data_IF_453358632697
#
_entry.id   IF_453358632697
#
_cell.length_a   1.000
_cell.length_b   1.000
_cell.length_c   1.000
_cell.angle_alpha   90.00
_cell.angle_beta   90.00
_cell.angle_gamma   90.00
#
_symmetry.space_group_name_H-M   'P 1'
#
loop_
_entity.id
_entity.type
_entity.pdbx_description
1 polymer ?
#
# COMPACT_ATOMS: atom_id res chain seq x y z
N UNK A 1 -11.65 22.09 11.79
CA UNK A 1 -11.50 22.24 10.31
C UNK A 1 -12.09 23.77 10.25
N UNK A 2 -11.34 24.82 10.20
CA UNK A 2 -11.44 26.14 9.57
C UNK A 2 -11.51 26.27 7.86
N UNK A 3 -13.19 26.38 7.87
CA UNK A 3 -13.24 26.82 6.14
C UNK A 3 -12.63 28.25 6.45
N UNK A 4 -11.81 28.44 6.17
CA UNK A 4 -11.57 29.76 5.34
C UNK A 4 -10.80 29.79 4.02
N UNK A 5 -11.10 30.80 3.47
CA UNK A 5 -10.97 31.31 2.13
C UNK A 5 -9.93 31.71 1.37
N UNK A 6 -8.31 30.48 2.00
CA UNK A 6 -6.89 30.66 1.90
C UNK A 6 -6.42 29.94 0.92
N UNK A 7 -5.27 30.07 0.39
CA UNK A 7 -4.57 29.12 -0.42
C UNK A 7 -4.31 28.09 0.09
N UNK A 8 -4.06 27.62 1.34
CA UNK A 8 -4.60 25.81 2.04
C UNK A 8 -5.98 25.65 1.55
N UNK A 9 -6.83 27.05 2.51
CA UNK A 9 -8.16 26.31 1.85
C UNK A 9 -8.58 25.55 0.45
N UNK A 10 -7.84 25.91 -0.15
CA UNK A 10 -7.79 25.65 -1.92
C UNK A 10 -7.16 24.59 -1.98
N UNK A 11 -5.68 24.87 -1.03
CA UNK A 11 -5.49 23.01 -1.74
C UNK A 11 -6.21 21.46 -0.94
N UNK A 12 -6.52 22.24 0.08
CA UNK A 12 -7.50 21.18 1.01
C UNK A 12 -8.91 20.60 0.15
N UNK A 13 -9.48 21.79 -0.12
CA UNK A 13 -10.52 21.63 -1.17
C UNK A 13 -9.88 20.30 -2.60
N UNK A 14 -9.39 21.18 -3.83
CA UNK A 14 -8.63 20.39 -4.78
C UNK A 14 -7.87 18.81 -4.60
N UNK A 15 -7.43 18.45 -3.05
CA UNK A 15 -7.14 17.31 -2.59
C UNK A 15 -8.34 16.07 -2.13
N UNK A 16 -8.93 16.59 -1.31
CA UNK A 16 -10.55 16.11 -1.70
C UNK A 16 -11.52 15.74 -2.69
N UNK A 17 -11.66 16.97 -3.45
CA UNK A 17 -11.93 16.21 -4.89
C UNK A 17 -11.26 15.17 -5.53
N UNK A 18 -9.87 15.33 -5.99
CA UNK A 18 -9.15 14.14 -6.14
C UNK A 18 -9.28 12.94 -5.63
N UNK A 19 -9.52 13.01 -4.23
CA UNK A 19 -9.55 11.89 -3.52
C UNK A 19 -10.80 11.07 -3.51
N UNK A 20 -11.87 11.95 -3.59
CA UNK A 20 -13.15 11.02 -3.73
C UNK A 20 -13.10 10.84 -5.17
N UNK A 21 -13.21 11.59 -6.22
CA UNK A 21 -12.80 11.11 -7.96
C UNK A 21 -11.91 9.97 -7.62
N UNK A 22 -10.70 9.85 -7.36
CA UNK A 22 -10.28 8.51 -7.33
C UNK A 22 -10.79 7.44 -6.47
N UNK A 23 -11.69 7.87 -5.73
CA UNK A 23 -12.28 6.60 -4.76
C UNK A 23 -13.18 5.97 -5.55
N UNK A 24 -14.17 6.90 -5.89
CA UNK A 24 -15.45 6.46 -6.87
C UNK A 24 -14.91 6.00 -8.44
N UNK A 25 -14.30 6.12 -8.92
CA UNK A 25 -13.38 5.45 -10.02
C UNK A 25 -12.89 4.30 -9.95
N UNK A 26 -12.15 4.33 -8.87
CA UNK A 26 -11.50 2.72 -8.08
C UNK A 26 -13.04 2.27 -7.80
N UNK A 27 -14.04 2.49 -6.95
CA UNK A 27 -15.01 1.38 -6.93
C UNK A 27 -15.65 1.30 -8.30
N UNK A 28 -15.87 2.19 -8.78
CA UNK A 28 -17.01 1.52 -10.01
C UNK A 28 -16.16 1.02 -11.21
N UNK A 29 -14.68 0.82 -11.43
CA UNK A 29 -14.17 -0.38 -11.83
C UNK A 29 -14.22 -1.92 -10.98
N UNK A 30 -14.12 -1.60 -9.80
CA UNK A 30 -14.25 -2.95 -9.00
C UNK A 30 -15.83 -3.20 -9.10
N UNK A 31 -17.01 -2.69 -9.41
CA UNK A 31 -17.80 -3.01 -9.34
C UNK A 31 -18.42 -3.50 -10.48
N UNK A 32 -17.67 -2.58 -12.08
CA UNK A 32 -17.99 -3.38 -13.07
C UNK A 32 -17.13 -4.55 -13.45
N UNK A 33 -15.59 -5.13 -12.90
CA UNK A 33 -15.03 -6.29 -12.86
C UNK A 33 -15.96 -7.44 -12.33
N UNK A 34 -16.63 -7.27 -10.80
CA UNK A 34 -18.32 -8.10 -10.14
C UNK A 34 -18.76 -8.21 -10.79
N UNK A 35 -19.89 -7.52 -11.53
CA UNK A 35 -20.97 -7.72 -12.59
C UNK A 35 -20.39 -8.28 -14.16
N UNK A 36 -19.52 -8.09 -14.09
CA UNK A 36 -18.62 -9.09 -15.34
C UNK A 36 -18.13 -10.48 -15.18
N UNK A 37 -18.10 -10.80 -13.80
CA UNK A 37 -17.78 -12.38 -12.76
C UNK A 37 -15.68 -12.00 -13.27
N UNK A 38 -15.53 -11.32 -13.29
CA UNK A 38 -13.79 -11.00 -14.10
C UNK A 38 -13.22 -10.12 -12.38
N UNK A 39 -13.42 -9.95 -11.64
CA UNK A 39 -13.28 -9.58 -10.38
C UNK A 39 -12.52 -10.53 -9.64
N UNK A 40 -10.89 -10.51 -9.55
CA UNK A 40 -10.28 -11.10 -8.63
C UNK A 40 -10.36 -10.34 -7.12
N UNK A 41 -10.94 -11.06 -5.73
CA UNK A 41 -11.54 -11.03 -4.36
C UNK A 41 -10.20 -10.78 -4.32
N UNK A 42 -9.43 -11.56 -3.90
CA UNK A 42 -7.87 -11.17 -3.39
C UNK A 42 -7.60 -9.13 -3.22
N UNK A 43 -8.20 -9.33 -4.68
CA UNK A 43 -6.90 -8.12 -5.00
C UNK A 43 -8.53 -6.75 -4.78
N UNK A 44 -9.34 -6.91 -4.30
CA UNK A 44 -10.40 -6.28 -4.50
C UNK A 44 -10.32 -6.09 -2.22
N UNK A 45 -10.31 -7.72 -2.47
CA UNK A 45 -9.75 -7.39 -0.53
C UNK A 45 -8.64 -6.28 -0.45
N UNK A 46 -7.15 -6.39 -0.80
CA UNK A 46 -6.40 -5.51 -0.65
C UNK A 46 -6.81 -4.72 -0.72
N UNK A 47 -7.20 -4.13 -1.87
CA UNK A 47 -7.88 -2.31 -2.28
C UNK A 47 -8.95 -1.83 -0.82
N UNK A 48 -9.81 -2.70 -0.27
CA UNK A 48 -10.42 -2.03 1.28
C UNK A 48 -9.46 -1.90 2.37
N UNK A 49 -8.91 -2.90 2.53
CA UNK A 49 -7.92 -2.56 3.37
C UNK A 49 -7.14 -1.35 3.60
N UNK A 50 -6.32 -1.20 2.52
CA UNK A 50 -5.76 0.39 1.91
C UNK A 50 -6.47 1.50 1.85
N UNK A 51 -8.02 1.42 2.01
CA UNK A 51 -9.22 2.27 2.24
C UNK A 51 -8.48 3.29 3.56
N UNK A 52 -7.92 2.49 5.05
CA UNK A 52 -7.78 3.61 5.84
C UNK A 52 -6.70 4.54 5.55
N UNK A 53 -5.58 3.13 4.98
CA UNK A 53 -4.22 4.09 4.86
C UNK A 53 -4.65 5.29 3.81
N UNK A 54 -5.28 5.44 3.34
CA UNK A 54 -5.48 6.10 2.08
C UNK A 54 -6.40 7.57 2.82
N UNK A 55 -7.33 6.81 3.64
CA UNK A 55 -8.01 8.08 4.36
C UNK A 55 -7.16 8.52 5.18
N UNK A 56 -6.40 7.99 5.77
CA UNK A 56 -5.45 8.73 7.19
C UNK A 56 -4.44 9.73 6.50
N UNK A 57 -3.83 9.32 5.51
CA UNK A 57 -2.98 10.08 4.13
C UNK A 57 -3.84 10.99 3.88
N UNK A 58 -4.84 10.93 3.41
CA UNK A 58 -5.60 12.38 3.42
C UNK A 58 -5.76 13.19 4.07
N UNK A 59 -6.58 12.80 5.22
CA UNK A 59 -6.69 13.65 6.89
C UNK A 59 -5.40 14.38 7.15
N UNK A 60 -4.03 13.57 7.34
CA UNK A 60 -3.08 13.74 7.41
C UNK A 60 -2.49 15.20 6.96
N UNK A 61 -2.97 15.22 5.55
CA UNK A 61 -2.43 16.47 4.87
C UNK A 61 -3.03 17.52 5.35
N UNK A 62 -4.82 17.30 5.32
CA UNK A 62 -5.66 18.59 5.58
C UNK A 62 -5.14 19.28 6.70
N UNK A 63 -4.70 18.06 8.16
CA UNK A 63 -4.13 18.72 9.63
C UNK A 63 -3.33 19.78 8.97
N UNK A 64 -2.37 19.52 8.25
CA UNK A 64 -1.07 20.14 8.26
C UNK A 64 -1.07 21.41 7.49
N UNK A 65 -2.05 21.58 6.36
CA UNK A 65 -2.63 22.83 5.87
C UNK A 65 -3.39 23.64 6.90
N UNK A 66 -4.27 22.74 6.97
CA UNK A 66 -5.39 23.25 8.54
C UNK A 66 -4.53 24.04 9.45
N UNK A 67 -3.50 23.51 9.95
CA UNK A 67 -2.72 24.32 11.41
C UNK A 67 -1.53 24.75 11.42
N UNK A 68 -0.94 24.84 9.98
CA UNK A 68 0.59 24.90 9.65
C UNK A 68 1.70 24.28 10.09
N UNK A 69 1.48 22.75 10.45
CA UNK A 69 2.10 22.33 10.96
C UNK A 69 2.92 21.08 9.55
N UNK A 70 4.19 21.23 9.57
CA UNK A 70 4.66 20.73 8.70
C UNK A 70 5.96 19.20 8.83
N UNK A 71 6.53 19.23 10.46
CA UNK A 71 7.29 18.37 10.81
C UNK A 71 7.05 17.01 9.98
N UNK A 72 6.46 16.25 10.10
CA UNK A 72 6.20 14.99 9.57
C UNK A 72 5.73 15.10 7.82
N UNK A 73 5.60 16.48 7.09
CA UNK A 73 4.89 16.27 5.93
C UNK A 73 5.64 15.61 5.01
N UNK A 74 7.01 15.45 5.15
CA UNK A 74 7.86 14.22 4.33
C UNK A 74 7.66 12.55 4.37
N UNK A 75 7.63 12.48 5.18
CA UNK A 75 7.40 11.15 6.17
C UNK A 75 5.86 10.55 5.44
N UNK A 76 4.54 11.26 5.60
CA UNK A 76 4.01 11.56 4.83
C UNK A 76 3.55 11.44 3.71
N UNK A 77 4.06 12.25 3.17
CA UNK A 77 4.48 12.08 1.43
C UNK A 77 4.88 11.10 0.92
N UNK A 78 5.98 10.57 1.23
CA UNK A 78 6.68 9.01 0.83
C UNK A 78 5.77 7.87 0.71
N UNK A 79 5.16 7.88 2.17
CA UNK A 79 4.09 6.83 2.67
C UNK A 79 2.82 6.92 1.66
N UNK A 80 2.36 8.11 1.25
CA UNK A 80 1.37 8.60 0.06
C UNK A 80 1.57 8.00 -1.12
N UNK A 81 2.46 8.22 -1.63
CA UNK A 81 2.99 8.44 -2.81
C UNK A 81 3.27 6.47 -2.71
N UNK A 82 4.09 6.14 -2.18
CA UNK A 82 4.46 3.98 -2.07
C UNK A 82 2.97 3.57 -1.92
N UNK A 83 2.01 4.09 -1.43
CA UNK A 83 0.67 3.50 -1.16
C UNK A 83 0.04 3.73 -2.56
N UNK A 84 -0.07 4.78 -3.05
CA UNK A 84 -1.36 5.18 -4.34
C UNK A 84 -0.27 4.06 -5.29
N UNK A 85 1.23 3.92 -5.44
CA UNK A 85 1.78 3.28 -6.35
C UNK A 85 1.46 1.76 -5.98
N UNK A 86 1.42 1.41 -4.73
CA UNK A 86 0.82 -0.29 -4.63
C UNK A 86 -0.43 -0.45 -5.41
N UNK A 87 -1.31 0.81 -4.87
CA UNK A 87 -2.76 0.31 -4.82
C UNK A 87 -3.37 0.57 -6.35
N UNK A 88 -2.72 1.32 -6.96
CA UNK A 88 -2.48 1.01 -8.67
C UNK A 88 -2.35 -0.10 -9.31
N UNK A 89 -0.95 -0.42 -8.52
CA UNK A 89 -1.18 -1.94 -9.11
C UNK A 89 -2.21 -3.14 -8.65
N UNK A 90 -2.93 -2.92 -7.42
CA UNK A 90 -3.73 -3.44 -6.92
C UNK A 90 -4.79 -3.77 -7.60
N UNK A 91 -5.33 -2.61 -8.22
CA UNK A 91 -6.29 -2.58 -9.17
C UNK A 91 -6.33 -2.37 -10.10
N UNK A 92 -5.00 -3.08 -10.89
CA UNK A 92 -4.38 -3.30 -12.19
C UNK A 92 -5.14 -4.99 -12.06
N UNK A 93 -4.27 -5.32 -10.84
CA UNK A 93 -4.21 -6.96 -10.93
C UNK A 93 -6.09 -7.52 -10.43
N UNK A 94 -6.99 -6.26 -10.14
CA UNK A 94 -8.34 -6.54 -9.73
C UNK A 94 -8.82 -7.49 -10.66
N UNK A 95 -8.32 -7.29 -12.42
CA UNK A 95 -8.88 -7.90 -13.13
C UNK A 95 -8.04 -9.29 -13.40
N UNK A 96 -9.30 -10.47 -13.58
CA UNK A 96 -9.20 -11.68 -13.58
C UNK A 96 -8.08 -11.93 -15.19
N UNK A 97 -8.73 -11.15 -16.05
CA UNK A 97 -7.58 -11.52 -17.72
C UNK A 97 -6.50 -10.93 -17.29
N UNK A 98 -6.18 -9.82 -16.48
CA UNK A 98 -4.56 -9.91 -16.31
C UNK A 98 -3.64 -10.46 -15.58
N UNK A 99 -2.52 -11.01 -16.25
CA UNK A 99 -1.89 -12.02 -15.33
C UNK A 99 -0.73 -11.79 -13.79
N UNK A 100 -1.12 -11.83 -12.96
CA UNK A 100 -0.02 -11.82 -11.70
C UNK A 100 1.55 -12.11 -11.72
N UNK A 101 2.03 -11.00 -12.33
CA UNK A 101 3.63 -11.59 -13.21
C UNK A 101 4.25 -11.28 -11.20
N UNK A 102 5.63 -12.04 -11.73
CA UNK A 102 6.55 -12.03 -10.01
C UNK A 102 6.63 -10.40 -9.79
N UNK A 103 7.07 -9.55 -11.04
CA UNK A 103 7.45 -8.47 -10.50
C UNK A 103 6.35 -7.55 -9.86
N UNK A 104 5.05 -7.75 -10.17
CA UNK A 104 3.94 -6.85 -9.97
C UNK A 104 3.72 -7.37 -8.54
N UNK A 105 3.71 -8.36 -8.03
CA UNK A 105 3.61 -9.00 -6.97
C UNK A 105 4.51 -8.95 -5.65
N UNK A 106 5.96 -8.79 -6.11
CA UNK A 106 7.19 -8.22 -5.42
C UNK A 106 6.96 -6.70 -4.61
N UNK A 107 6.58 -6.01 -6.22
CA UNK A 107 6.72 -4.31 -5.71
C UNK A 107 5.84 -4.06 -4.66
N UNK A 108 4.07 -5.00 -4.82
CA UNK A 108 3.29 -4.62 -3.82
C UNK A 108 3.93 -5.33 -2.17
N UNK A 109 4.14 -6.34 -2.31
CA UNK A 109 4.71 -6.71 -1.28
C UNK A 109 6.40 -6.51 -0.76
N UNK A 110 6.85 -5.16 -1.62
CA UNK A 110 7.84 -4.63 -1.20
C UNK A 110 7.59 -3.52 -0.34
N UNK A 111 6.36 -2.77 -0.67
CA UNK A 111 6.04 -2.18 -0.45
C UNK A 111 5.26 -1.96 1.22
N UNK A 112 4.08 -3.21 1.01
CA UNK A 112 3.71 -3.52 2.16
C UNK A 112 5.10 -3.90 3.91
N UNK A 113 5.72 -4.81 2.88
CA UNK A 113 7.13 -4.89 3.71
C UNK A 113 7.91 -3.48 4.13
N UNK A 114 8.12 -2.56 3.63
CA UNK A 114 8.65 -1.58 3.66
C UNK A 114 8.06 -0.58 5.02
N UNK A 115 6.56 -0.25 4.62
CA UNK A 115 5.78 0.21 5.83
C UNK A 115 5.44 -0.43 7.15
N UNK A 116 5.73 -1.85 7.30
CA UNK A 116 5.55 -2.86 8.32
C UNK A 116 6.70 -2.60 9.19
N UNK A 117 7.80 -1.80 8.36
CA UNK A 117 9.86 -1.84 8.99
C UNK A 117 8.96 -1.00 9.92
N UNK A 118 8.36 -0.04 9.33
CA UNK A 118 8.11 1.89 9.31
C UNK A 118 7.63 1.91 10.55
N UNK A 119 6.47 1.09 10.10
CA UNK A 119 5.61 1.26 11.69
C UNK A 119 6.08 0.69 12.58
N UNK A 120 6.99 -0.26 12.98
CA UNK A 120 7.38 -0.91 13.80
C UNK A 120 8.52 -0.15 14.44
N UNK A 121 9.05 0.51 13.32
CA UNK A 121 10.27 1.35 14.25
C UNK A 121 9.60 2.52 14.73
N UNK A 122 8.61 3.16 14.24
CA UNK A 122 8.20 4.16 14.74
C UNK A 122 7.04 4.19 16.25
N UNK A 123 5.97 3.31 15.83
CA UNK A 123 4.89 3.70 17.22
C UNK A 123 4.14 2.18 17.29
N UNK A 124 4.26 1.39 16.17
CA UNK A 124 3.93 0.39 16.59
C UNK A 124 4.12 -0.75 17.60
N UNK A 125 5.13 -1.00 18.07
CA UNK A 125 5.62 -1.42 19.06
C UNK A 125 5.40 -1.26 20.21
N UNK A 126 5.48 0.09 20.61
CA UNK A 126 5.49 0.99 21.74
C UNK A 126 3.83 0.93 22.12
N UNK A 127 3.01 1.17 21.23
CA UNK A 127 1.89 1.50 21.46
C UNK A 127 1.26 0.10 21.38
N UNK A 128 1.02 -0.60 20.66
CA UNK A 128 0.28 -1.73 20.47
C UNK A 128 1.36 -3.04 21.55
N UNK A 129 2.33 -3.68 21.19
CA UNK A 129 2.70 -4.95 21.33
C UNK A 129 3.09 -4.50 23.11
N UNK A 130 3.68 -3.43 23.72
CA UNK A 130 3.74 -3.10 24.67
C UNK A 130 2.93 -2.37 25.79
N UNK A 131 1.68 -2.76 24.86
CA UNK A 131 0.47 -1.85 25.26
C UNK A 131 0.63 -0.91 25.79
N UNK A 132 1.67 0.41 25.54
CA UNK A 132 1.63 1.50 26.07
C UNK A 132 0.86 2.77 25.39
N UNK A 133 0.07 2.36 24.42
CA UNK A 133 -0.46 3.36 23.54
C UNK A 133 -1.86 3.54 23.91
N UNK A 134 -2.22 5.17 23.97
CA UNK A 134 -3.93 5.38 24.07
C UNK A 134 -4.48 4.21 22.95
N UNK A 135 -6.45 3.89 23.53
CA UNK A 135 -7.11 3.59 22.25
C UNK A 135 -7.41 4.12 21.06
N UNK A 136 -7.11 4.89 20.64
CA UNK A 136 -7.03 5.97 19.07
C UNK A 136 -5.96 5.60 18.55
N UNK A 137 -4.42 5.75 19.56
CA UNK A 137 -3.24 5.18 19.10
C UNK A 137 -3.07 3.67 18.56
N UNK A 138 -3.74 2.85 18.99
CA UNK A 138 -3.52 1.46 19.31
C UNK A 138 -4.67 1.08 18.11
N UNK A 139 -5.58 1.59 17.71
CA UNK A 139 -6.68 1.50 16.80
C UNK A 139 -5.65 2.22 15.37
N UNK A 140 -5.33 2.96 14.94
CA UNK A 140 -4.55 3.73 14.51
C UNK A 140 -3.58 2.64 13.58
N UNK A 141 -2.70 2.58 14.51
CA UNK A 141 -1.83 1.65 14.14
C UNK A 141 -2.04 0.25 13.84
N UNK A 142 -2.78 -0.26 14.90
CA UNK A 142 -3.34 -1.52 13.87
C UNK A 142 -3.97 -1.64 12.32
N UNK A 143 -4.63 -0.48 12.29
CA UNK A 143 -5.38 -0.24 10.56
C UNK A 143 -4.52 0.08 9.55
N UNK A 144 -3.15 0.70 9.95
CA UNK A 144 -2.07 0.87 9.16
C UNK A 144 -1.06 -0.61 8.92
N UNK A 145 -1.21 -1.27 10.07
CA UNK A 145 0.03 -2.42 10.19
C UNK A 145 -0.86 -3.72 9.36
N UNK A 146 -2.02 -3.86 9.87
CA UNK A 146 -2.64 -5.05 9.13
C UNK A 146 -2.53 -5.00 7.64
N UNK A 147 -3.35 -3.86 6.88
CA UNK A 147 -3.38 -3.75 5.47
C UNK A 147 -1.94 -3.93 5.22
N UNK A 148 -0.86 -3.60 5.60
CA UNK A 148 0.53 -3.81 4.94
C UNK A 148 1.42 -5.05 5.13
N UNK A 149 1.05 -5.73 6.48
CA UNK A 149 1.33 -7.14 6.63
C UNK A 149 0.13 -7.94 4.96
N UNK A 150 -0.93 -7.69 4.83
CA UNK A 150 -1.78 -8.01 4.04
C UNK A 150 -1.14 -8.19 2.34
N UNK A 151 -1.03 -7.13 2.31
CA UNK A 151 -0.17 -6.53 0.84
C UNK A 151 1.31 -7.27 0.60
N UNK A 152 2.29 -7.65 1.82
CA UNK A 152 3.46 -8.64 2.09
C UNK A 152 2.90 -10.08 1.59
N UNK A 153 1.87 -10.44 2.14
CA UNK A 153 1.71 -11.67 2.00
C UNK A 153 1.02 -12.44 0.86
N UNK A 154 0.14 -11.25 0.40
CA UNK A 154 -0.94 -11.86 -0.77
C UNK A 154 -0.64 -12.50 -1.19
N UNK A 155 0.12 -11.62 -2.08
CA UNK A 155 0.67 -11.39 -3.85
C UNK A 155 1.66 -11.98 -3.68
N UNK A 156 2.21 -12.73 -2.86
CA UNK A 156 3.84 -13.72 -3.08
C UNK A 156 2.72 -15.32 -2.38
N UNK A 157 1.77 -15.58 -1.42
CA UNK A 157 1.36 -16.19 -1.57
C UNK A 157 0.68 -16.66 -3.38
N UNK A 158 0.15 -15.87 -3.62
CA UNK A 158 -0.77 -16.28 -5.18
C UNK A 158 0.77 -16.81 -6.22
N UNK A 159 1.66 -15.97 -6.09
CA UNK A 159 2.54 -16.62 -6.95
C UNK A 159 3.12 -18.50 -6.51
N UNK A 160 3.55 -17.96 -5.06
CA UNK A 160 3.83 -19.22 -5.02
C UNK A 160 2.94 -20.75 -5.47
N UNK A 161 1.90 -19.94 -5.07
CA UNK A 161 0.58 -21.34 -5.47
C UNK A 161 0.95 -21.47 -7.15
N UNK A 162 0.81 -20.56 -7.67
CA UNK A 162 0.70 -20.82 -8.93
C UNK A 162 2.02 -21.18 -9.72
N UNK A 163 2.95 -21.33 -9.03
CA UNK A 163 4.40 -22.09 -9.26
C UNK A 163 4.09 -23.45 -8.55
N UNK A 164 3.75 -23.56 -7.55
CA UNK A 164 2.99 -25.18 -7.31
C UNK A 164 2.42 -25.77 -8.11
N UNK A 165 1.46 -25.20 -8.59
CA UNK A 165 0.05 -25.67 -9.95
C UNK A 165 1.06 -26.03 -10.99
N UNK A 166 2.25 -25.21 -11.03
CA UNK A 166 3.37 -25.88 -12.13
C UNK A 166 4.22 -26.63 -12.31
N UNK A 167 4.58 -26.81 -10.89
CA UNK A 167 5.44 -27.83 -10.21
C UNK A 167 5.50 -29.36 -10.94
N UNK A 168 3.97 -29.73 -11.36
CA UNK A 168 3.81 -30.74 -11.90
C UNK A 168 4.49 -31.16 -13.58
N UNK A 169 5.08 -30.23 -13.76
CA UNK A 169 6.21 -29.89 -15.23
C UNK A 169 7.80 -30.06 -14.76
N UNK A 170 8.00 -31.13 -14.64
CA UNK A 170 9.66 -31.66 -13.90
C UNK A 170 10.29 -31.01 -14.87
N UNK A 171 10.69 -29.53 -15.19
CA UNK A 171 11.94 -29.15 -16.22
C UNK A 171 12.70 -28.00 -15.51
N UNK A 172 11.89 -27.15 -15.30
CA UNK A 172 12.46 -25.44 -14.93
C UNK A 172 12.56 -24.46 -13.92
N UNK A 173 13.63 -25.48 -12.78
CA UNK A 173 13.53 -25.11 -11.50
C UNK A 173 15.18 -24.06 -11.39
N UNK A 174 16.30 -24.88 -12.30
CA UNK A 174 17.29 -24.13 -12.13
C UNK A 174 17.52 -22.80 -13.29
N UNK A 175 16.67 -22.76 -14.22
CA UNK A 175 16.76 -21.48 -14.86
C UNK A 175 15.75 -20.37 -14.62
N UNK A 176 15.10 -21.03 -14.06
CA UNK A 176 13.89 -20.07 -13.05
C UNK A 176 14.43 -19.14 -12.23
N UNK A 177 15.40 -19.33 -11.49
CA UNK A 177 15.85 -18.66 -10.44
C UNK A 177 16.89 -17.61 -10.78
N UNK A 178 17.80 -18.10 -11.50
CA UNK A 178 18.53 -17.14 -12.53
C UNK A 178 17.90 -16.20 -13.31
N UNK A 179 16.74 -16.41 -13.76
CA UNK A 179 15.54 -15.57 -14.39
C UNK A 179 15.23 -14.28 -13.70
N UNK A 180 15.07 -14.83 -12.41
CA UNK A 180 14.53 -13.51 -11.25
C UNK A 180 15.42 -12.99 -9.90
N UNK A 181 16.24 -13.41 -10.13
CA UNK A 181 17.28 -12.71 -9.16
C UNK A 181 18.04 -11.32 -9.38
N UNK A 182 17.88 -11.13 -10.81
CA UNK A 182 17.58 -9.82 -10.99
C UNK A 182 16.22 -8.99 -10.94
N UNK A 183 15.22 -9.15 -10.46
CA UNK A 183 13.95 -8.75 -9.90
C UNK A 183 13.83 -8.59 -8.42
N UNK A 184 14.54 -9.97 -7.56
CA UNK A 184 14.50 -9.92 -6.35
C UNK A 184 15.99 -8.76 -5.47
N UNK A 185 16.80 -8.39 -6.32
CA UNK A 185 17.78 -7.76 -6.67
C UNK A 185 16.93 -6.38 -6.42
N UNK A 186 16.34 -6.06 -7.80
CA UNK A 186 15.91 -4.69 -7.45
C UNK A 186 14.66 -4.59 -6.24
N UNK A 187 14.15 -5.29 -5.66
CA UNK A 187 13.30 -5.45 -4.56
C UNK A 187 13.95 -5.15 -3.41
N UNK A 188 15.23 -5.38 -3.25
CA UNK A 188 16.11 -5.28 -2.22
C UNK A 188 16.50 -3.87 -2.17
N UNK A 189 16.86 -3.11 -3.34
CA UNK A 189 17.62 -1.99 -3.60
C UNK A 189 16.25 -1.06 -3.30
N UNK A 190 15.53 -1.16 -3.80
CA UNK A 190 14.12 -0.52 -3.44
C UNK A 190 13.80 0.30 -1.90
N UNK A 191 13.59 -1.53 -1.12
CA UNK A 191 13.68 -1.68 0.49
C UNK A 191 14.96 -1.04 0.90
N UNK A 192 16.11 -1.32 0.68
CA UNK A 192 16.94 -0.38 1.30
C UNK A 192 17.07 0.68 1.22
N UNK A 193 17.13 1.08 -0.08
CA UNK A 193 16.74 2.63 -0.48
C UNK A 193 15.54 3.70 0.83
N UNK A 194 14.23 2.56 0.47
CA UNK A 194 13.21 3.15 1.38
C UNK A 194 13.26 3.33 2.78
N UNK A 195 14.05 2.21 3.39
CA UNK A 195 14.67 2.39 4.34
C UNK A 195 15.34 3.87 4.87
N UNK A 196 16.58 3.92 4.24
CA UNK A 196 17.65 5.24 4.25
C UNK A 196 16.45 6.21 4.18
N UNK A 197 15.92 6.55 2.78
CA UNK A 197 14.98 7.74 2.94
C UNK A 197 14.23 7.72 4.07
N UNK A 198 13.30 6.75 4.88
CA UNK A 198 12.67 6.57 6.02
C UNK A 198 13.40 7.25 7.17
N UNK A 199 14.66 6.92 7.30
CA UNK A 199 15.52 7.59 8.21
C UNK A 199 16.58 8.59 8.30
N UNK A 200 16.10 9.21 6.59
CA UNK A 200 16.75 10.22 6.58
C UNK A 200 15.63 11.89 6.53
N UNK A 201 14.09 11.51 6.52
CA UNK A 201 12.99 11.85 6.62
C UNK A 201 13.21 12.29 8.57
#
# INVERSE_FOLDING_TARGET
MYFNATDNGCKMWILTVLAVLSLYESVKRLVRLALLGRLRLIMAFLFLLSLFSHYYSWWGFINYWNDEFYTQWYHQLFFTITELFSTVIILYLANMDNFVSLRAALLVSGVGFLHSIAASYDQFIVNVVQGKGQAHQVVRDVCLMVPDLFQFILPLMMIFRASLKKRHSISGYATAIGEHMSELVALAMLIFIGIIIILLL
#
